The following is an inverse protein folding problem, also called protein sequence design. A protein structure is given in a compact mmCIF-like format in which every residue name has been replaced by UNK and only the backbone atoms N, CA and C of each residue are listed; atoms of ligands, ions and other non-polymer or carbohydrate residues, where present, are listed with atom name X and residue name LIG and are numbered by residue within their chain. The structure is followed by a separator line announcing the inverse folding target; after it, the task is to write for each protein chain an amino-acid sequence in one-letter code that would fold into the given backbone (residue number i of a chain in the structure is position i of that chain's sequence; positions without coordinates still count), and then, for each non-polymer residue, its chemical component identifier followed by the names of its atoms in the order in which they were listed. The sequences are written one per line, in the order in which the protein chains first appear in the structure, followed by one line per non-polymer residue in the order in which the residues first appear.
data_IF_224612823327
#
_entry.id   IF_224612823327
#
_cell.length_a   1.000
_cell.length_b   1.000
_cell.length_c   1.000
_cell.angle_alpha   90.00
_cell.angle_beta   90.00
_cell.angle_gamma   90.00
#
_symmetry.space_group_name_H-M   'P 1'
#
loop_
_entity.id
_entity.type
_entity.pdbx_description
1 polymer ?
#
# COMPACT_ATOMS: atom_id res chain seq x y z
N UNK A 1 -15.99 12.34 -32.53
CA UNK A 1 -15.65 12.29 -31.29
C UNK A 1 -15.97 11.06 -30.31
N UNK A 2 -15.46 9.86 -30.43
CA UNK A 2 -16.08 8.75 -29.30
C UNK A 2 -15.42 9.15 -27.45
N UNK A 3 -16.34 9.62 -26.89
CA UNK A 3 -16.19 9.70 -25.52
C UNK A 3 -15.93 8.52 -24.86
N UNK A 4 -15.29 8.24 -23.95
CA UNK A 4 -15.29 7.08 -23.42
C UNK A 4 -16.88 7.01 -22.16
N UNK A 5 -17.01 5.88 -22.39
CA UNK A 5 -18.84 5.26 -21.64
C UNK A 5 -18.34 5.72 -20.11
N UNK A 6 -17.32 5.05 -19.74
CA UNK A 6 -16.77 5.59 -18.17
C UNK A 6 -15.42 6.30 -18.02
N UNK A 7 -15.10 6.97 -17.20
CA UNK A 7 -14.04 7.71 -17.17
C UNK A 7 -13.82 7.73 -15.33
N UNK A 8 -12.70 7.20 -15.06
CA UNK A 8 -12.44 7.06 -13.60
C UNK A 8 -11.35 8.37 -13.06
N UNK A 9 -11.54 9.12 -12.26
CA UNK A 9 -10.52 9.84 -11.93
C UNK A 9 -10.17 10.23 -10.19
N UNK A 10 -8.70 9.89 -10.24
CA UNK A 10 -8.08 10.50 -8.89
C UNK A 10 -8.02 11.84 -8.35
N UNK A 11 -8.93 11.90 -7.10
CA UNK A 11 -8.99 13.44 -6.65
C UNK A 11 -8.26 13.53 -5.22
N UNK A 12 -6.87 13.84 -5.56
CA UNK A 12 -6.08 14.12 -4.51
C UNK A 12 -6.11 15.36 -3.57
N UNK A 13 -5.98 15.77 -2.60
CA UNK A 13 -6.16 16.56 -1.62
C UNK A 13 -4.87 16.79 -0.66
N UNK A 14 -3.89 17.84 -1.19
CA UNK A 14 -2.54 18.28 -0.37
C UNK A 14 -3.21 19.49 0.81
N UNK A 15 -4.12 20.36 0.29
CA UNK A 15 -4.39 21.11 1.59
C UNK A 15 -5.57 21.22 1.32
N UNK A 16 -6.26 22.45 2.29
CA UNK A 16 -8.25 22.51 2.15
C UNK A 16 -8.56 22.67 0.98
N UNK A 17 -9.72 22.59 0.30
CA UNK A 17 -10.51 23.19 -0.79
C UNK A 17 -10.04 22.92 -1.92
N UNK A 18 -9.14 21.56 -1.81
CA UNK A 18 -8.33 20.82 -3.13
C UNK A 18 -9.64 19.98 -3.65
N UNK A 19 -10.46 19.37 -2.81
CA UNK A 19 -11.72 18.39 -3.50
C UNK A 19 -12.48 19.49 -3.80
N UNK A 20 -12.98 20.45 -3.12
CA UNK A 20 -14.05 21.45 -3.75
C UNK A 20 -13.77 21.81 -4.88
N UNK A 21 -12.30 22.55 -5.38
CA UNK A 21 -12.17 22.85 -6.70
C UNK A 21 -12.22 21.67 -7.58
N UNK A 22 -12.16 20.19 -7.74
CA UNK A 22 -11.98 19.27 -8.29
C UNK A 22 -13.73 19.17 -8.81
N UNK A 23 -14.22 19.10 -7.46
CA UNK A 23 -15.43 19.12 -7.95
C UNK A 23 -16.42 20.15 -8.64
N UNK A 24 -15.68 21.10 -8.84
CA UNK A 24 -16.19 22.42 -9.86
C UNK A 24 -15.90 21.75 -11.41
N UNK A 25 -15.08 21.53 -11.06
CA UNK A 25 -14.67 20.88 -12.50
C UNK A 25 -15.33 19.40 -13.00
N UNK A 26 -15.68 18.52 -12.16
CA UNK A 26 -16.18 17.24 -12.18
C UNK A 26 -17.44 16.62 -11.16
N UNK A 27 -18.31 16.47 -11.68
CA UNK A 27 -19.14 15.90 -10.57
C UNK A 27 -19.51 14.79 -10.72
N UNK A 28 -18.94 13.96 -9.44
CA UNK A 28 -19.30 12.48 -9.77
C UNK A 28 -20.48 11.49 -9.24
N UNK A 29 -20.78 10.94 -10.31
CA UNK A 29 -21.70 9.61 -10.72
C UNK A 29 -21.35 8.24 -9.24
N UNK A 30 -20.26 8.14 -9.10
CA UNK A 30 -19.97 7.44 -7.76
C UNK A 30 -18.76 8.07 -7.26
N UNK A 31 -18.66 7.95 -6.02
CA UNK A 31 -17.75 8.49 -5.29
C UNK A 31 -16.90 7.63 -4.78
N UNK A 32 -15.59 6.97 -4.38
CA UNK A 32 -15.01 6.16 -3.84
C UNK A 32 -14.37 7.06 -2.56
N UNK A 33 -14.18 6.86 -1.15
CA UNK A 33 -13.52 7.07 -0.13
C UNK A 33 -12.97 5.87 -0.12
N UNK A 34 -11.46 5.90 0.13
CA UNK A 34 -10.81 4.51 0.89
C UNK A 34 -10.38 4.52 2.31
N UNK A 35 -9.50 5.50 2.48
CA UNK A 35 -9.03 5.63 3.55
C UNK A 35 -8.96 7.16 4.03
N UNK A 36 -9.14 7.69 5.56
CA UNK A 36 -8.96 8.50 6.43
C UNK A 36 -7.34 8.07 7.23
N UNK A 37 -6.23 8.91 7.26
CA UNK A 37 -5.19 8.80 7.96
C UNK A 37 -4.66 9.85 8.07
N UNK A 38 -3.45 9.45 8.89
CA UNK A 38 -2.42 10.92 8.98
C UNK A 38 -1.45 11.28 8.01
N UNK A 39 -2.23 11.07 6.55
CA UNK A 39 -1.06 11.52 5.73
C UNK A 39 -1.76 13.30 5.61
N UNK A 40 -0.51 14.24 5.14
CA UNK A 40 -1.39 15.57 5.01
C UNK A 40 -1.17 16.41 6.03
N UNK A 41 -1.16 15.27 7.46
CA UNK A 41 -1.19 16.15 8.37
C UNK A 41 -0.50 17.43 8.52
N UNK A 42 0.46 17.98 8.17
CA UNK A 42 1.03 19.46 8.23
C UNK A 42 0.34 20.18 7.30
N UNK A 43 -0.25 19.93 6.40
CA UNK A 43 -1.42 20.59 5.97
C UNK A 43 -2.89 20.73 6.56
N UNK A 44 -3.28 20.01 6.63
CA UNK A 44 -4.81 19.92 7.14
C UNK A 44 -4.63 20.40 9.04
N UNK A 45 -3.88 20.02 9.88
CA UNK A 45 -3.52 20.19 11.31
C UNK A 45 -4.18 18.80 12.21
N UNK A 46 -5.32 18.42 12.03
CA UNK A 46 -6.04 17.40 12.03
C UNK A 46 -6.79 16.19 10.98
N UNK A 47 -6.59 15.29 11.89
CA UNK A 47 -6.99 13.76 11.03
C UNK A 47 -8.72 14.45 10.83
N UNK A 48 -9.89 14.92 11.92
CA UNK A 48 -11.00 15.25 10.85
C UNK A 48 -11.32 16.47 10.35
N UNK A 49 -10.11 17.13 9.92
CA UNK A 49 -10.12 18.10 8.79
C UNK A 49 -10.10 18.02 7.59
N UNK A 50 -9.27 16.47 7.80
CA UNK A 50 -8.77 15.51 6.34
C UNK A 50 -9.90 14.80 6.19
N UNK A 51 -11.26 14.52 6.62
CA UNK A 51 -12.41 13.32 6.76
C UNK A 51 -13.39 14.91 6.21
N UNK A 52 -13.17 16.07 6.75
CA UNK A 52 -14.20 17.04 6.10
C UNK A 52 -13.80 17.07 4.37
N UNK A 53 -12.43 17.29 4.25
CA UNK A 53 -12.25 17.68 3.38
C UNK A 53 -12.53 16.22 2.16
N UNK A 54 -12.10 15.00 2.32
CA UNK A 54 -12.22 14.09 1.48
C UNK A 54 -13.80 14.01 1.57
N UNK A 55 -14.23 13.96 2.45
CA UNK A 55 -15.80 13.74 2.42
C UNK A 55 -16.74 14.34 2.03
N UNK A 56 -16.43 15.81 1.18
CA UNK A 56 -16.44 16.27 0.08
C UNK A 56 -16.84 15.72 -1.18
N UNK A 57 -16.67 14.60 -1.61
CA UNK A 57 -16.78 13.53 -2.34
C UNK A 57 -18.04 12.83 -2.63
N UNK A 58 -18.79 12.90 -1.40
CA UNK A 58 -19.80 11.91 -1.29
C UNK A 58 -20.95 12.77 -0.61
N UNK A 59 -20.71 14.03 -0.56
CA UNK A 59 -21.52 15.39 -0.13
C UNK A 59 -22.19 15.66 -1.69
N UNK A 60 -21.02 15.95 -2.04
CA UNK A 60 -21.04 16.35 -3.80
C UNK A 60 -21.60 15.54 -4.73
N UNK A 61 -22.23 14.15 -4.27
CA UNK A 61 -23.03 13.54 -5.60
C UNK A 61 -23.74 13.64 -5.90
N UNK A 62 -24.30 13.60 -7.58
CA UNK A 62 -25.39 13.54 -8.34
C UNK A 62 -26.32 12.77 -7.20
N UNK A 63 -27.50 13.82 -7.55
CA UNK A 63 -29.11 13.07 -6.65
C UNK A 63 -29.13 11.36 -7.32
N UNK A 64 -28.58 10.70 -8.02
CA UNK A 64 -28.77 9.18 -7.68
C UNK A 64 -27.47 8.58 -8.07
N UNK A 65 -26.63 9.09 -7.63
CA UNK A 65 -25.17 9.12 -7.58
C UNK A 65 -24.86 7.79 -6.32
N UNK A 66 -23.65 7.36 -6.47
CA UNK A 66 -23.58 5.86 -5.24
C UNK A 66 -21.70 6.32 -4.60
N UNK A 67 -21.96 6.14 -3.01
CA UNK A 67 -20.94 6.20 -2.51
C UNK A 67 -20.56 4.79 -1.97
N UNK A 68 -19.26 4.81 -2.42
CA UNK A 68 -18.32 3.62 -1.72
C UNK A 68 -17.41 3.94 -1.24
N UNK A 69 -17.90 2.88 0.16
CA UNK A 69 -17.67 3.55 1.53
C UNK A 69 -16.16 2.76 1.93
N UNK A 70 -15.30 2.62 2.71
CA UNK A 70 -14.34 1.55 2.75
C UNK A 70 -15.51 1.12 4.34
N UNK A 71 -15.95 0.07 4.32
CA UNK A 71 -16.16 -0.46 6.06
C UNK A 71 -15.35 -0.80 7.61
N UNK A 72 -13.79 -0.99 6.89
CA UNK A 72 -13.22 -0.98 7.91
C UNK A 72 -12.55 -0.10 8.20
N UNK A 73 -12.27 0.82 7.88
CA UNK A 73 -11.68 2.66 8.20
C UNK A 73 -13.30 3.04 8.82
N UNK A 74 -13.38 3.16 10.11
CA UNK A 74 -14.30 3.67 11.10
C UNK A 74 -14.34 5.51 10.54
N UNK A 75 -13.48 6.56 10.20
CA UNK A 75 -13.63 7.31 9.67
C UNK A 75 -14.45 7.68 8.31
N UNK A 76 -13.96 6.89 7.30
CA UNK A 76 -14.68 6.44 6.40
C UNK A 76 -16.40 6.31 6.21
N UNK A 77 -16.40 5.24 7.15
CA UNK A 77 -17.60 4.22 7.33
C UNK A 77 -18.63 5.47 7.71
N UNK A 78 -17.96 6.72 8.64
CA UNK A 78 -19.21 7.80 9.53
C UNK A 78 -19.82 8.59 8.38
N UNK A 79 -19.02 8.63 7.01
CA UNK A 79 -19.33 9.23 6.49
C UNK A 79 -20.78 8.45 5.76
N UNK A 80 -21.13 7.24 6.07
CA UNK A 80 -22.65 7.06 5.45
C UNK A 80 -23.36 7.79 6.25
N UNK A 81 -23.31 8.80 7.80
CA UNK A 81 -24.20 9.49 8.53
C UNK A 81 -24.88 10.77 7.80
N UNK A 82 -24.16 11.30 6.68
CA UNK A 82 -24.01 12.59 5.78
C UNK A 82 -24.69 12.35 4.85
N UNK A 83 -24.61 11.18 4.11
CA UNK A 83 -25.24 10.65 2.88
C UNK A 83 -26.76 10.78 2.83
N UNK A 84 -27.18 11.49 1.64
CA UNK A 84 -28.42 11.53 1.25
C UNK A 84 -28.96 11.29 -0.33
N UNK A 85 -27.88 9.59 -0.47
CA UNK A 85 -28.03 8.85 -1.51
C UNK A 85 -27.69 7.58 -1.47
N UNK A 86 -27.75 6.87 -2.44
CA UNK A 86 -26.89 5.46 -2.88
C UNK A 86 -25.60 4.78 -1.88
N UNK A 87 -25.60 3.74 -1.54
CA UNK A 87 -24.26 3.10 -0.92
C UNK A 87 -24.00 1.78 -1.01
N UNK A 88 -22.39 1.70 -1.29
CA UNK A 88 -22.17 -0.07 -0.76
C UNK A 88 -21.49 0.70 -0.06
N UNK A 89 -20.83 -0.53 0.59
CA UNK A 89 -19.35 -0.80 1.77
C UNK A 89 -18.45 -1.56 0.74
N UNK A 90 -17.23 -1.54 1.49
CA UNK A 90 -16.61 -3.04 1.15
C UNK A 90 -15.77 -3.12 1.75
N UNK A 91 -14.65 -3.58 2.68
CA UNK A 91 -14.07 -4.21 3.49
C UNK A 91 -14.08 -5.88 3.57
N UNK A 92 -12.92 -6.09 4.57
CA UNK A 92 -12.31 -7.05 5.25
C UNK A 92 -13.18 -7.64 6.16
N UNK A 93 -13.49 -6.96 7.20
CA UNK A 93 -14.44 -6.67 8.04
C UNK A 93 -16.07 -7.89 7.77
N UNK A 94 -16.86 -8.44 8.81
CA UNK A 94 -17.96 -9.10 8.50
C UNK A 94 -18.33 -8.08 8.68
N UNK A 95 -19.81 -7.35 7.84
CA UNK A 95 -20.58 -6.57 7.79
C UNK A 95 -20.23 -5.61 6.45
N UNK A 96 -19.63 -5.91 5.79
CA UNK A 96 -19.20 -4.72 4.35
C UNK A 96 -20.27 -5.71 3.80
N UNK A 97 -20.54 -4.87 2.06
CA UNK A 97 -21.46 -5.39 1.69
C UNK A 97 -20.61 -6.48 0.77
N UNK A 98 -19.92 -5.62 0.21
CA UNK A 98 -18.80 -6.33 -0.80
C UNK A 98 -17.38 -7.15 0.41
N UNK A 99 -17.36 -8.23 0.78
CA UNK A 99 -16.92 -9.15 1.75
C UNK A 99 -15.95 -9.62 1.14
N UNK A 100 -14.15 -9.13 1.37
CA UNK A 100 -13.56 -9.98 1.19
C UNK A 100 -12.91 -11.04 2.62
N UNK A 101 -13.37 -12.44 2.61
CA UNK A 101 -12.86 -13.22 3.61
C UNK A 101 -12.34 -14.40 2.98
N UNK A 102 -11.27 -14.61 4.14
CA UNK A 102 -10.26 -15.93 3.53
C UNK A 102 -9.42 -15.89 2.39
N UNK A 103 -8.40 -14.86 3.47
CA UNK A 103 -7.39 -14.65 2.57
C UNK A 103 -6.17 -15.28 3.10
N UNK A 104 -5.60 -15.80 1.72
CA UNK A 104 -4.53 -16.50 1.56
C UNK A 104 -3.33 -16.15 0.64
N UNK A 105 -1.86 -16.19 1.01
CA UNK A 105 -1.55 -15.81 0.24
C UNK A 105 -0.69 -16.80 -0.97
N UNK A 106 -0.84 -16.93 -1.83
CA UNK A 106 -0.88 -18.23 -3.39
C UNK A 106 0.39 -18.00 -3.74
N UNK A 107 1.01 -19.34 -3.86
CA UNK A 107 2.29 -20.02 -4.28
C UNK A 107 2.39 -20.88 -5.70
N UNK A 108 3.51 -20.75 -6.29
CA UNK A 108 3.61 -21.52 -7.43
C UNK A 108 4.72 -22.23 -7.51
N UNK A 109 4.47 -23.69 -7.93
CA UNK A 109 5.81 -24.54 -7.81
C UNK A 109 6.52 -23.99 -9.16
N UNK A 110 8.10 -23.78 -8.90
CA UNK A 110 9.31 -23.53 -9.70
C UNK A 110 9.94 -24.52 -9.17
N UNK A 111 10.77 -24.59 -10.23
CA UNK A 111 11.93 -25.97 -10.37
C UNK A 111 12.96 -25.50 -9.06
N UNK A 112 13.03 -24.21 -8.68
CA UNK A 112 13.86 -24.23 -7.68
C UNK A 112 13.24 -23.72 -5.79
N UNK A 113 11.88 -24.37 -5.97
CA UNK A 113 10.54 -24.52 -4.62
C UNK A 113 9.67 -23.90 -4.87
N UNK A 114 8.66 -23.74 -4.45
CA UNK A 114 7.54 -22.54 -4.14
C UNK A 114 7.81 -20.58 -4.04
N UNK A 115 7.29 -20.39 -4.77
CA UNK A 115 7.19 -18.86 -5.61
C UNK A 115 5.97 -17.98 -5.31
N UNK A 116 6.14 -16.90 -4.53
CA UNK A 116 4.84 -16.23 -3.90
C UNK A 116 4.61 -15.74 -5.63
N UNK A 117 3.12 -16.17 -5.58
CA UNK A 117 2.41 -15.71 -6.76
C UNK A 117 1.36 -14.46 -6.70
N UNK A 118 0.94 -14.34 -5.66
CA UNK A 118 0.14 -13.41 -5.29
C UNK A 118 -0.77 -13.62 -4.11
N UNK A 119 -1.81 -13.24 -4.21
CA UNK A 119 -3.01 -12.96 -3.02
C UNK A 119 -4.13 -13.71 -3.12
N UNK A 120 -4.42 -14.59 -2.59
CA UNK A 120 -6.02 -15.00 -2.97
C UNK A 120 -7.23 -15.09 -1.78
N UNK A 121 -8.26 -14.42 -2.60
CA UNK A 121 -9.17 -14.51 -1.20
C UNK A 121 -10.90 -14.96 -1.98
N UNK A 122 -11.72 -14.89 -0.86
CA UNK A 122 -12.86 -15.03 -1.18
C UNK A 122 -13.66 -14.05 -1.27
N UNK A 123 -14.60 -13.21 -2.13
CA UNK A 123 -15.50 -12.20 -2.41
C UNK A 123 -17.03 -12.53 -2.17
N UNK A 124 -17.65 -11.83 -0.75
CA UNK A 124 -19.19 -12.55 -1.57
C UNK A 124 -19.81 -10.96 -1.36
N UNK A 125 -21.06 -10.95 -2.04
CA UNK A 125 -22.20 -9.99 -2.23
C UNK A 125 -23.29 -10.78 -2.34
N UNK A 126 -24.48 -10.37 -1.43
CA UNK A 126 -25.86 -11.00 -1.60
C UNK A 126 -25.56 -12.77 -1.63
N UNK A 127 -25.57 -13.06 -1.01
CA UNK A 127 -25.40 -14.48 -0.52
C UNK A 127 -24.66 -15.33 -1.40
N UNK A 128 -23.94 -14.46 -2.91
CA UNK A 128 -23.00 -15.33 -3.50
C UNK A 128 -21.15 -14.70 -3.33
N UNK A 129 -20.63 -16.40 -3.33
CA UNK A 129 -19.69 -16.20 -2.66
C UNK A 129 -18.71 -16.57 -4.18
N UNK A 130 -17.69 -16.05 -4.26
CA UNK A 130 -16.56 -16.54 -5.63
C UNK A 130 -14.74 -16.32 -5.03
N UNK A 131 -14.30 -17.15 -5.35
CA UNK A 131 -12.64 -16.49 -5.12
C UNK A 131 -12.32 -15.74 -6.13
N UNK A 132 -11.28 -15.25 -5.91
CA UNK A 132 -10.51 -14.08 -6.45
C UNK A 132 -9.09 -13.94 -6.12
N UNK A 133 -7.88 -14.16 -7.19
CA UNK A 133 -6.36 -14.07 -6.95
C UNK A 133 -6.48 -12.65 -7.97
N UNK A 134 -4.97 -12.00 -7.46
CA UNK A 134 -4.53 -10.69 -7.89
C UNK A 134 -2.92 -11.63 -7.55
N UNK A 135 -2.82 -12.01 -9.07
CA UNK A 135 -1.10 -12.33 -9.39
C UNK A 135 -0.17 -10.75 -8.83
N UNK A 136 0.52 -11.32 -8.93
CA UNK A 136 1.97 -10.50 -8.26
C UNK A 136 1.85 -9.49 -7.56
N UNK A 137 0.79 -9.46 -6.45
CA UNK A 137 0.68 -8.60 -5.41
C UNK A 137 0.33 -9.26 -4.26
N UNK A 138 0.43 -8.55 -2.93
CA UNK A 138 0.71 -8.77 -1.50
C UNK A 138 0.10 -7.77 -0.52
N UNK A 139 -0.02 -8.32 0.06
CA UNK A 139 -1.17 -7.30 1.65
C UNK A 139 -2.22 -6.96 1.10
N UNK A 140 -3.03 -6.64 2.51
CA UNK A 140 -4.07 -6.06 2.54
C UNK A 140 -4.56 -4.74 1.44
N UNK A 141 -3.72 -3.84 1.44
CA UNK A 141 -3.97 -2.85 0.19
C UNK A 141 -4.50 -2.92 -0.93
N UNK A 142 -3.38 -4.23 -1.71
CA UNK A 142 -4.18 -4.55 -2.97
C UNK A 142 -5.97 -5.63 -2.98
N UNK A 143 -6.01 -6.19 -1.92
CA UNK A 143 -7.38 -6.46 -1.75
C UNK A 143 -8.37 -5.40 -1.74
N UNK A 144 -7.83 -4.40 -0.54
CA UNK A 144 -8.73 -3.13 -0.76
C UNK A 144 -9.15 -2.40 -1.80
N UNK A 145 -8.13 -2.58 -2.70
CA UNK A 145 -8.53 -1.63 -4.21
C UNK A 145 -9.09 -2.72 -5.06
N UNK A 146 -9.01 -4.00 -4.63
CA UNK A 146 -9.39 -4.80 -5.32
C UNK A 146 -11.30 -4.86 -5.21
N UNK A 147 -11.18 -4.82 -3.88
CA UNK A 147 -12.70 -5.00 -3.43
C UNK A 147 -13.24 -3.43 -3.86
N UNK A 148 -12.75 -2.11 -3.84
CA UNK A 148 -13.00 -0.79 -3.94
C UNK A 148 -13.55 -1.20 -5.49
N UNK A 149 -12.90 -1.42 -6.31
CA UNK A 149 -13.30 -1.64 -7.64
C UNK A 149 -14.07 -2.67 -7.99
N UNK A 150 -14.16 -3.80 -7.23
CA UNK A 150 -15.60 -5.06 -7.69
C UNK A 150 -16.78 -4.08 -6.71
N UNK A 151 -17.13 -3.40 -5.96
CA UNK A 151 -18.34 -2.51 -5.77
C UNK A 151 -18.53 -1.87 -6.75
N UNK A 152 -17.68 -1.15 -7.64
CA UNK A 152 -18.78 -0.23 -8.49
C UNK A 152 -18.20 -1.09 -9.80
N UNK A 153 -18.23 -2.45 -9.90
CA UNK A 153 -18.71 -3.25 -11.23
C UNK A 153 -19.82 -3.90 -10.62
N UNK A 154 -19.94 -4.38 -9.64
CA UNK A 154 -21.06 -4.65 -9.08
C UNK A 154 -22.60 -3.17 -8.88
N UNK A 155 -22.36 -2.12 -8.84
CA UNK A 155 -22.89 -1.07 -9.17
C UNK A 155 -23.39 -0.61 -10.78
N UNK A 156 -22.46 -1.13 -11.71
CA UNK A 156 -22.72 -1.39 -13.03
C UNK A 156 -23.38 -2.74 -13.48
N UNK A 157 -23.85 -3.36 -12.48
CA UNK A 157 -24.36 -4.33 -13.00
C UNK A 157 -23.66 -5.87 -13.49
N UNK A 158 -22.26 -5.54 -13.14
CA UNK A 158 -21.49 -6.74 -12.91
C UNK A 158 -21.26 -7.89 -12.41
N UNK A 159 -21.66 -9.16 -12.59
CA UNK A 159 -21.52 -10.46 -11.95
C UNK A 159 -20.11 -10.94 -11.04
N UNK A 160 -20.49 -11.72 -9.75
CA UNK A 160 -19.23 -11.93 -9.47
C UNK A 160 -18.06 -12.66 -10.09
N UNK A 161 -18.36 -13.42 -11.07
CA UNK A 161 -17.53 -14.47 -11.63
C UNK A 161 -16.72 -13.28 -12.91
N UNK A 162 -17.59 -12.32 -13.32
CA UNK A 162 -16.95 -11.26 -14.37
C UNK A 162 -16.15 -10.39 -13.80
N UNK A 163 -16.32 -10.09 -12.38
CA UNK A 163 -15.52 -8.84 -11.64
C UNK A 163 -13.93 -10.23 -11.39
N UNK A 164 -14.55 -11.22 -10.69
CA UNK A 164 -13.35 -11.81 -10.28
C UNK A 164 -12.39 -12.38 -11.77
N UNK A 165 -12.76 -12.52 -12.98
CA UNK A 165 -12.12 -12.80 -13.74
C UNK A 165 -11.14 -12.34 -14.15
N UNK A 166 -11.59 -10.77 -14.45
CA UNK A 166 -11.02 -9.06 -14.34
C UNK A 166 -10.32 -8.85 -13.44
N UNK A 167 -10.13 -9.17 -12.46
CA UNK A 167 -9.38 -9.28 -11.12
C UNK A 167 -8.22 -9.94 -11.48
N UNK A 168 -8.15 -11.05 -11.74
CA UNK A 168 -7.06 -11.62 -12.42
C UNK A 168 -5.62 -10.77 -13.38
N UNK A 169 -6.37 -9.63 -13.90
CA UNK A 169 -5.53 -8.67 -14.94
C UNK A 169 -5.13 -7.77 -13.95
N UNK A 170 -5.04 -7.73 -12.45
CA UNK A 170 -5.18 -6.27 -11.65
C UNK A 170 -3.41 -6.30 -11.43
N UNK A 171 -3.15 -5.32 -11.75
CA UNK A 171 -1.49 -5.30 -11.06
C UNK A 171 -1.65 -3.61 -10.45
N UNK A 172 -1.11 -4.05 -9.09
CA UNK A 172 -0.28 -3.02 -8.39
C UNK A 172 0.46 -2.39 -9.52
N UNK A 173 0.45 -0.58 -8.80
CA UNK A 173 0.87 0.56 -9.49
C UNK A 173 2.48 0.34 -9.13
N UNK A 174 3.42 0.89 -9.73
CA UNK A 174 4.76 0.22 -9.30
C UNK A 174 5.20 1.20 -8.07
N UNK A 175 5.75 0.60 -7.26
CA UNK A 175 6.54 1.21 -5.75
C UNK A 175 5.15 1.07 -4.99
N UNK A 176 4.49 -0.06 -4.90
CA UNK A 176 3.29 -0.49 -4.40
C UNK A 176 2.97 -2.10 -3.90
N UNK A 177 4.26 -2.05 -3.22
CA UNK A 177 4.26 -3.51 -2.56
C UNK A 177 4.18 -4.30 -4.07
N UNK A 178 4.95 -4.23 -5.07
CA UNK A 178 5.25 -5.13 -5.79
C UNK A 178 6.24 -6.03 -5.59
N UNK A 179 6.00 -7.16 -6.17
CA UNK A 179 7.77 -8.12 -5.87
C UNK A 179 8.24 -7.85 -7.45
N UNK A 180 9.79 -7.59 -6.87
CA UNK A 180 10.54 -7.77 -7.83
C UNK A 180 11.86 -8.92 -7.64
N UNK A 181 11.91 -9.48 -8.63
CA UNK A 181 13.16 -10.58 -8.35
C UNK A 181 14.47 -9.97 -8.20
N UNK A 182 15.30 -10.31 -7.18
CA UNK A 182 16.45 -9.57 -6.37
C UNK A 182 17.86 -10.44 -6.72
N UNK A 183 19.22 -10.10 -6.63
CA UNK A 183 20.31 -10.62 -7.15
C UNK A 183 20.29 -11.58 -6.50
N UNK A 184 21.34 -12.64 -6.30
CA UNK A 184 21.64 -13.62 -5.39
C UNK A 184 20.02 -14.93 -5.46
N UNK A 185 18.95 -14.55 -6.00
CA UNK A 185 17.94 -15.22 -6.29
C UNK A 185 17.12 -15.17 -4.62
N UNK A 186 17.58 -13.60 -4.63
CA UNK A 186 16.48 -13.07 -3.31
C UNK A 186 15.23 -12.44 -3.49
N UNK A 187 14.15 -12.03 -2.81
CA UNK A 187 12.94 -11.61 -3.45
C UNK A 187 13.02 -10.10 -2.52
N UNK A 188 12.18 -9.10 -3.41
CA UNK A 188 12.37 -7.80 -3.07
C UNK A 188 10.86 -7.42 -3.36
N UNK A 189 10.08 -6.93 -2.01
CA UNK A 189 8.92 -6.16 -1.87
C UNK A 189 9.15 -4.71 -2.14
N UNK A 190 8.83 -4.10 -3.41
CA UNK A 190 8.86 -2.68 -3.47
C UNK A 190 7.71 -1.77 -2.88
N UNK A 191 7.91 -1.32 -2.18
CA UNK A 191 7.42 -0.30 -1.47
C UNK A 191 7.37 1.09 -1.46
N UNK A 192 8.36 1.44 -2.30
CA UNK A 192 9.26 2.75 -2.77
C UNK A 192 7.98 3.74 -3.10
N UNK A 193 7.14 4.29 -3.83
CA UNK A 193 6.24 5.18 -4.22
C UNK A 193 6.13 5.91 -3.37
N UNK A 194 5.88 5.58 -1.50
CA UNK A 194 5.42 6.94 -0.55
C UNK A 194 5.18 5.97 0.79
N UNK A 195 5.71 6.78 1.57
CA UNK A 195 5.65 6.10 2.86
C UNK A 195 4.73 7.19 3.99
N UNK A 196 3.93 6.90 5.00
CA UNK A 196 3.05 6.93 6.19
C UNK A 196 3.21 6.16 7.59
N UNK A 197 3.63 6.12 8.68
CA UNK A 197 3.66 5.39 9.40
C UNK A 197 2.18 4.34 9.83
N UNK A 198 1.30 4.35 9.06
CA UNK A 198 0.00 3.80 8.99
C UNK A 198 0.43 2.86 7.81
N UNK A 199 0.76 3.49 6.68
CA UNK A 199 0.86 2.27 5.63
C UNK A 199 2.35 1.52 5.28
N UNK A 200 3.41 2.15 6.33
CA UNK A 200 4.40 1.03 7.04
C UNK A 200 4.37 -0.22 7.76
N UNK A 201 3.45 0.40 8.83
CA UNK A 201 2.66 -0.68 9.36
C UNK A 201 2.02 -1.63 8.88
N UNK A 202 1.32 -1.44 7.87
CA UNK A 202 0.59 -2.36 6.85
C UNK A 202 1.83 -3.19 6.20
N UNK A 203 2.39 -2.16 5.79
CA UNK A 203 3.37 -3.48 4.43
C UNK A 203 4.38 -4.34 5.60
N UNK A 204 4.74 -4.18 7.13
CA UNK A 204 5.40 -4.74 7.82
C UNK A 204 4.20 -5.99 8.14
N UNK A 205 3.17 -6.19 8.46
CA UNK A 205 1.96 -6.89 8.83
C UNK A 205 2.00 -7.94 7.72
N UNK A 206 2.16 -7.52 6.53
CA UNK A 206 1.85 -8.28 4.93
C UNK A 206 3.33 -8.90 5.24
N UNK A 207 4.22 -7.96 5.29
CA UNK A 207 5.39 -8.91 5.23
C UNK A 207 6.17 -9.95 5.88
N UNK A 208 5.72 -9.74 7.53
CA UNK A 208 6.04 -10.64 8.15
C UNK A 208 5.33 -11.99 8.00
N UNK A 209 3.94 -11.92 7.48
CA UNK A 209 2.96 -13.58 7.45
C UNK A 209 3.50 -14.00 6.13
N UNK A 210 4.37 -13.65 5.04
CA UNK A 210 5.16 -14.12 4.05
C UNK A 210 6.54 -14.97 5.18
N UNK A 211 5.81 -16.53 4.54
CA UNK A 211 7.05 -17.97 4.79
C UNK A 211 8.32 -17.77 3.56
N UNK A 212 8.99 -17.89 4.65
CA UNK A 212 10.81 -18.58 4.02
C UNK A 212 11.27 -19.34 4.32
N UNK A 213 12.31 -19.52 3.51
CA UNK A 213 13.03 -21.21 3.50
C UNK A 213 13.64 -20.74 5.35
N UNK A 214 13.90 -21.49 6.11
CA UNK A 214 14.19 -21.70 7.53
C UNK A 214 15.37 -21.22 7.56
N UNK A 215 16.39 -21.35 6.46
CA UNK A 215 17.84 -20.26 6.44
C UNK A 215 17.81 -18.98 6.05
N UNK A 216 17.14 -18.73 5.18
CA UNK A 216 16.86 -16.99 4.99
C UNK A 216 16.35 -16.16 5.63
N UNK A 217 16.19 -15.20 5.27
CA UNK A 217 16.42 -13.70 6.11
C UNK A 217 15.49 -12.71 5.96
N UNK A 218 14.87 -12.35 6.84
CA UNK A 218 13.72 -10.86 6.36
C UNK A 218 14.46 -9.39 6.94
N UNK A 219 14.24 -8.77 5.37
CA UNK A 219 15.25 -7.49 5.54
C UNK A 219 13.88 -6.27 5.66
N UNK A 220 14.36 -5.47 6.67
CA UNK A 220 13.43 -4.07 6.59
C UNK A 220 13.95 -3.07 6.40
N UNK A 221 13.73 -2.16 5.29
CA UNK A 221 14.63 -1.13 4.92
C UNK A 221 13.66 -0.02 4.35
N UNK A 222 14.11 1.28 5.42
CA UNK A 222 13.24 2.39 5.83
C UNK A 222 13.58 3.29 5.10
N UNK A 223 13.43 4.26 4.47
CA UNK A 223 13.87 5.88 4.24
C UNK A 223 12.76 6.86 5.70
N UNK A 224 12.97 8.00 5.08
CA UNK A 224 12.34 8.97 5.66
C UNK A 224 11.07 8.93 5.18
N UNK A 225 10.02 9.00 6.14
CA UNK A 225 8.16 9.66 6.13
C UNK A 225 8.22 11.35 6.20
N UNK A 226 8.14 11.57 5.11
CA UNK A 226 7.85 13.39 5.04
C UNK A 226 6.88 13.62 5.17
N UNK A 227 6.35 15.29 5.21
CA UNK A 227 5.10 15.73 5.26
C UNK A 227 4.55 15.68 6.81
N UNK A 228 5.01 14.66 7.98
CA UNK A 228 4.58 14.45 9.16
C UNK A 228 4.57 15.56 10.27
N UNK A 229 5.01 16.74 10.25
CA UNK A 229 5.74 17.91 10.67
C UNK A 229 5.53 17.72 12.21
N UNK A 230 5.13 17.77 13.56
CA UNK A 230 5.49 17.57 14.62
C UNK A 230 5.04 16.13 14.79
N UNK A 231 4.55 15.51 13.85
CA UNK A 231 4.75 13.75 14.31
C UNK A 231 5.75 12.99 13.80
N UNK A 232 6.36 13.54 13.32
CA UNK A 232 7.84 13.15 12.72
C UNK A 232 8.17 12.30 13.70
N UNK A 233 8.74 12.49 14.66
CA UNK A 233 9.61 11.50 15.22
C UNK A 233 8.65 10.44 15.86
N UNK A 234 7.39 10.59 16.22
CA UNK A 234 6.93 9.53 17.18
C UNK A 234 5.90 8.48 15.86
N UNK A 235 6.00 9.21 14.70
CA UNK A 235 5.87 8.53 13.48
C UNK A 235 6.68 7.42 13.29
N UNK A 236 7.77 8.11 13.20
CA UNK A 236 9.06 7.08 12.80
C UNK A 236 9.28 6.11 14.29
N UNK A 237 9.06 6.58 15.18
CA UNK A 237 9.30 5.35 16.44
C UNK A 237 8.19 4.43 16.37
N UNK A 238 6.98 4.15 16.03
CA UNK A 238 6.00 3.48 15.98
C UNK A 238 6.00 2.94 15.12
N UNK A 239 6.89 2.85 13.98
CA UNK A 239 7.34 1.54 12.84
C UNK A 239 8.39 0.93 14.00
N UNK A 240 9.65 1.65 14.07
CA UNK A 240 10.91 0.99 14.53
C UNK A 240 10.36 0.13 15.90
N UNK A 241 9.24 0.44 16.83
CA UNK A 241 8.51 -0.26 17.30
C UNK A 241 7.98 -1.98 17.17
N UNK A 242 7.09 -1.90 16.03
CA UNK A 242 6.68 -2.16 15.47
C UNK A 242 7.59 -3.76 14.49
N UNK A 243 8.71 -2.84 14.30
CA UNK A 243 9.67 -3.84 13.91
C UNK A 243 10.35 -4.78 14.63
N UNK A 244 10.62 -4.26 15.54
CA UNK A 244 11.11 -4.89 17.17
C UNK A 244 10.24 -6.22 17.32
N UNK A 245 8.69 -6.04 17.02
CA UNK A 245 7.87 -6.98 17.58
C UNK A 245 7.79 -8.41 16.53
N UNK A 246 8.14 -7.96 14.88
CA UNK A 246 7.61 -9.30 14.17
C UNK A 246 9.05 -9.90 14.05
N UNK A 247 8.68 -10.93 13.47
CA UNK A 247 9.92 -11.89 12.88
C UNK A 247 10.95 -11.37 11.98
N UNK A 248 11.37 -9.91 12.39
CA UNK A 248 12.22 -9.26 10.91
C UNK A 248 14.17 -9.73 11.61
N UNK A 249 14.71 -9.71 10.67
CA UNK A 249 16.42 -10.24 10.88
C UNK A 249 17.02 -8.77 10.98
N UNK A 250 16.40 -8.15 10.30
CA UNK A 250 17.70 -6.92 9.87
C UNK A 250 17.01 -5.63 9.90
N UNK A 251 16.83 -4.84 10.33
CA UNK A 251 16.15 -3.46 10.11
C UNK A 251 17.87 -2.47 9.23
N UNK A 252 17.00 -1.81 8.20
CA UNK A 252 18.05 -0.89 7.56
C UNK A 252 17.17 0.60 7.53
N UNK A 253 17.84 1.50 8.38
CA UNK A 253 17.33 2.91 8.17
C UNK A 253 17.78 3.75 6.89
N UNK A 254 17.33 5.02 6.61
CA UNK A 254 18.08 5.72 5.75
C UNK A 254 17.50 6.84 5.77
N UNK A 255 18.26 8.16 6.12
CA UNK A 255 17.69 9.51 6.59
C UNK A 255 17.96 10.05 7.44
N UNK A 256 18.14 11.39 7.96
CA UNK A 256 17.70 11.61 9.40
C UNK A 256 16.67 11.20 10.27
N UNK A 257 15.86 11.29 9.68
CA UNK A 257 14.33 11.04 10.39
C UNK A 257 14.04 9.80 10.68
N UNK A 258 14.42 9.27 9.88
CA UNK A 258 14.92 7.67 9.65
C UNK A 258 15.21 6.91 11.01
N UNK A 259 16.34 7.83 11.38
CA UNK A 259 17.19 7.27 12.63
C UNK A 259 15.91 7.04 13.71
N UNK A 260 15.16 7.61 14.04
CA UNK A 260 14.25 7.38 14.94
C UNK A 260 13.42 6.29 14.89
N UNK A 261 13.41 5.57 13.73
CA UNK A 261 13.11 4.29 13.45
C UNK A 261 14.03 3.20 14.30
N UNK A 262 15.38 3.44 13.58
CA UNK A 262 16.25 2.81 14.29
C UNK A 262 16.34 2.28 15.74
N UNK A 263 16.47 3.79 16.64
CA UNK A 263 16.29 4.09 18.26
C UNK A 263 15.23 3.35 18.77
N UNK A 264 14.03 3.43 18.16
CA UNK A 264 12.72 3.04 18.67
C UNK A 264 12.67 1.91 18.72
N UNK A 265 13.59 1.18 17.59
CA UNK A 265 13.76 -1.00 17.70
C UNK A 265 14.33 -1.21 18.64
N UNK A 266 15.69 -0.30 18.58
CA UNK A 266 16.59 -0.98 19.44
C UNK A 266 15.91 -0.67 21.15
N UNK A 267 15.28 0.66 21.49
CA UNK A 267 14.85 0.32 22.97
C UNK A 267 13.90 -0.59 23.11
N UNK A 268 13.02 -0.93 21.83
CA UNK A 268 11.39 -2.19 22.03
C UNK A 268 12.21 -3.63 22.03
N UNK A 269 14.13 -3.67 22.35
CA UNK A 269 14.64 -4.85 22.09
C UNK A 269 15.23 -5.79 21.06
N UNK A 270 15.16 -4.66 19.98
CA UNK A 270 15.61 -5.39 18.84
C UNK A 270 17.33 -4.97 18.93
N UNK A 271 18.01 -6.35 18.59
CA UNK A 271 19.60 -6.30 19.01
C UNK A 271 20.16 -5.02 18.13
N UNK A 272 20.89 -5.18 18.58
CA UNK A 272 21.90 -3.34 17.84
C UNK A 272 22.94 -4.13 17.21
N UNK A 273 23.27 -5.33 16.76
CA UNK A 273 24.11 -5.88 15.40
C UNK A 273 22.52 -6.28 15.02
N UNK A 274 21.84 -6.07 14.65
CA UNK A 274 20.35 -6.27 13.63
C UNK A 274 19.89 -4.66 12.78
N UNK A 275 20.39 -3.53 13.76
CA UNK A 275 19.88 -2.66 13.56
C UNK A 275 21.51 -1.73 12.43
N UNK A 276 20.89 -0.79 11.29
CA UNK A 276 21.63 -0.07 10.73
C UNK A 276 21.31 1.09 10.17
N UNK A 277 22.29 2.31 10.16
CA UNK A 277 21.43 3.28 9.97
C UNK A 277 22.40 3.88 8.86
N UNK A 278 22.04 4.48 7.78
CA UNK A 278 23.17 4.96 7.06
C UNK A 278 22.29 6.68 6.91
N UNK A 279 23.07 7.53 6.09
CA UNK A 279 22.76 8.54 5.85
C UNK A 279 22.26 9.06 4.16
N UNK A 280 22.90 8.28 3.67
CA UNK A 280 22.66 7.88 1.99
C UNK A 280 22.30 6.56 1.61
N UNK A 281 21.12 6.70 0.65
CA UNK A 281 20.86 5.58 -0.28
C UNK A 281 21.82 4.71 -0.80
N UNK A 282 22.76 5.26 -1.16
CA UNK A 282 23.57 4.17 -1.98
C UNK A 282 24.54 3.26 -1.24
N UNK A 283 24.95 3.85 -0.03
CA UNK A 283 25.77 3.18 1.32
C UNK A 283 25.51 2.18 1.88
N UNK A 284 23.92 2.15 1.85
CA UNK A 284 22.60 1.02 2.15
C UNK A 284 22.21 0.02 1.38
N UNK A 285 22.71 0.58 -0.10
CA UNK A 285 22.13 -0.03 -0.94
C UNK A 285 22.70 -1.25 -1.35
N UNK A 286 24.77 -0.73 -1.01
CA UNK A 286 25.66 -1.75 -1.20
C UNK A 286 25.64 -2.62 0.15
N UNK A 287 25.57 -2.41 1.17
CA UNK A 287 25.72 -2.80 2.32
C UNK A 287 24.30 -3.90 3.09
N UNK A 288 22.99 -3.75 1.54
CA UNK A 288 22.34 -4.70 1.82
C UNK A 288 22.89 -6.00 0.88
N UNK A 289 23.23 -5.39 -0.54
CA UNK A 289 23.79 -5.96 -1.37
C UNK A 289 24.91 -6.55 -1.08
N UNK A 290 25.43 -6.28 -0.20
CA UNK A 290 26.94 -7.69 0.16
C UNK A 290 26.28 -8.10 1.26
N UNK A 291 25.46 -7.97 1.95
CA UNK A 291 25.01 -8.53 3.53
C UNK A 291 23.61 -10.01 2.53
N UNK A 292 22.91 -9.75 2.01
CA UNK A 292 22.14 -10.52 1.52
C UNK A 292 22.48 -11.95 1.09
N UNK A 293 21.87 -13.07 1.52
CA UNK A 293 21.94 -13.96 0.80
C UNK A 293 20.66 -14.67 0.17
N UNK A 294 21.06 -16.36 -0.33
CA UNK A 294 20.40 -16.37 -0.99
C UNK A 294 19.04 -17.24 -0.41
N UNK A 295 17.86 -16.95 -1.20
CA UNK A 295 16.45 -16.68 -0.56
C UNK A 295 15.75 -15.39 0.24
N UNK A 296 16.93 -15.04 1.05
CA UNK A 296 16.55 -13.38 1.70
C UNK A 296 15.32 -12.84 1.26
N UNK A 297 14.19 -12.34 1.80
CA UNK A 297 13.33 -11.34 1.42
C UNK A 297 13.96 -9.53 1.60
N UNK A 298 13.32 -9.12 1.23
CA UNK A 298 13.72 -7.32 1.58
C UNK A 298 12.39 -6.49 1.59
N UNK A 299 11.94 -5.95 2.51
CA UNK A 299 11.13 -4.76 2.17
C UNK A 299 11.78 -3.81 1.84
N UNK A 300 11.56 -2.78 0.99
CA UNK A 300 11.86 -1.24 1.03
C UNK A 300 11.23 -0.31 0.76
N UNK A 301 10.66 0.37 1.46
CA UNK A 301 9.69 1.50 1.69
C UNK A 301 10.37 2.95 2.16
N UNK A 302 9.95 3.83 1.57
CA UNK A 302 10.05 5.32 1.99
C UNK A 302 9.35 6.08 1.14
N UNK A 303 9.31 7.51 2.04
CA UNK A 303 8.51 8.71 0.98
C UNK A 303 9.76 8.90 0.02
N UNK A 304 8.69 9.90 -1.20
CA UNK A 304 8.93 9.78 -2.39
C UNK A 304 10.32 10.75 -2.53
N UNK A 305 10.49 11.90 -1.41
CA UNK A 305 11.71 12.11 -1.34
C UNK A 305 12.95 11.21 -1.26
N UNK A 306 12.60 10.83 -0.29
CA UNK A 306 13.90 9.30 0.41
C UNK A 306 14.65 9.17 -0.94
N UNK A 307 13.60 8.82 -2.07
CA UNK A 307 13.88 7.88 -3.48
C UNK A 307 14.65 6.51 -3.35
N UNK A 308 13.82 5.85 -2.26
CA UNK A 308 14.31 4.42 -1.82
C UNK A 308 14.21 3.81 -3.04
N UNK A 309 14.23 3.61 -4.23
CA UNK A 309 14.05 3.02 -4.95
C UNK A 309 15.10 2.72 -6.38
N UNK A 310 16.11 3.33 -5.54
CA UNK A 310 17.53 3.17 -5.86
C UNK A 310 18.18 2.27 -5.06
N UNK A 311 17.47 1.81 -3.95
CA UNK A 311 18.10 0.93 -2.97
C UNK A 311 17.34 -0.83 -3.64
N UNK A 312 16.32 -0.31 -4.59
CA UNK A 312 15.81 -1.92 -5.17
C UNK A 312 16.41 -1.77 -6.35
N UNK A 313 16.74 -0.74 -7.18
CA UNK A 313 17.84 -0.84 -8.31
C UNK A 313 19.08 -1.70 -7.94
N UNK A 314 19.90 -1.16 -6.70
CA UNK A 314 21.30 -1.72 -6.69
C UNK A 314 20.79 -3.46 -6.31
N UNK A 315 20.03 -3.64 -5.63
CA UNK A 315 19.72 -5.21 -5.56
C UNK A 315 18.92 -5.51 -6.43
N UNK A 316 18.54 -5.47 -7.37
CA UNK A 316 17.31 -6.16 -8.04
C UNK A 316 18.42 -6.84 -9.26
N UNK A 317 17.55 -8.07 -9.58
CA UNK A 317 18.10 -8.99 -10.18
C UNK A 317 18.52 -8.33 -12.28
N UNK A 318 17.33 -7.65 -12.42
CA UNK A 318 17.61 -7.46 -13.84
C UNK A 318 17.73 -5.66 -13.96
N UNK A 319 18.78 -4.85 -13.61
CA UNK A 319 18.90 -3.60 -13.50
C UNK A 319 18.58 -2.82 -14.89
N UNK A 320 18.23 -3.71 -15.86
CA UNK A 320 17.91 -2.89 -17.06
C UNK A 320 16.62 -2.61 -17.02
N UNK A 321 15.89 -3.75 -17.05
CA UNK A 321 14.28 -3.36 -16.39
C UNK A 321 13.83 -2.42 -15.43
N UNK A 322 14.74 -1.46 -15.16
CA UNK A 322 14.06 -0.83 -13.54
C UNK A 322 13.23 0.16 -14.05
N UNK A 323 12.92 0.66 -15.33
CA UNK A 323 12.25 1.57 -15.88
C UNK A 323 10.90 0.79 -16.23
N UNK A 324 10.91 -0.84 -16.12
CA UNK A 324 9.49 -1.24 -16.79
C UNK A 324 9.18 -1.54 -15.04
N UNK A 325 9.53 -1.46 -13.93
CA UNK A 325 9.40 -2.39 -12.93
C UNK A 325 9.38 -1.97 -11.97
N UNK A 326 10.17 -0.13 -11.47
CA UNK A 326 10.00 0.48 -10.41
C UNK A 326 10.09 2.22 -10.88
N UNK A 327 9.39 2.46 -9.66
CA UNK A 327 8.67 4.34 -9.66
C UNK A 327 9.83 5.28 -10.35
N UNK A 328 9.98 6.36 -10.66
CA UNK A 328 10.79 7.16 -11.03
C UNK A 328 11.74 7.08 -12.02
N UNK A 329 11.93 6.27 -12.66
CA UNK A 329 12.73 5.92 -13.76
C UNK A 329 12.82 6.96 -14.92
N UNK A 330 11.69 7.39 -15.24
CA UNK A 330 12.19 8.43 -16.09
C UNK A 330 13.15 9.53 -16.18
N UNK A 331 13.25 10.33 -17.37
CA UNK A 331 14.41 11.69 -17.49
C UNK A 331 14.48 12.65 -16.50
N UNK A 332 13.42 12.85 -15.97
CA UNK A 332 13.27 14.04 -15.24
C UNK A 332 13.31 13.60 -13.36
N UNK A 333 13.64 12.01 -13.59
CA UNK A 333 13.42 11.61 -12.36
C UNK A 333 15.44 11.05 -12.13
N UNK A 334 16.03 11.16 -13.65
CA UNK A 334 17.56 10.41 -13.20
C UNK A 334 18.11 11.44 -12.79
#
# INVERSE_FOLDING_TARGET
ESYPQVLVLEMGADKPGDIEYLLDIVKCDIGIVTKIGESHLEAFKTVENIKKEKGLIVKNLKKDGWAVLNFDDEQVFSLAKELKGNMLSYGLKQGADVWGMEIISSFEKTGRGEKLAGVGFKMKYKGSVVPVMLPETIGNPAIYAALAGATVGVINGMNLVEISQSLREFRSPKGRMNMVDGIKGTMIIDDTYNASPQSSLEALDAFNKINIPKKSKKYAVFGDMLELGAYTEEGHALVGRSVATLDIDYLVTVGERARHIAEAAEEAGMEKDRIYHFSDRKDAGLFVQDRITTGDIILVKGSQGARMEKIVKEIMADPLRAEELLVRQGGEWR
#
